data_IF_988514692365
#
_entry.id   IF_988514692365
#
_cell.length_a   1.000
_cell.length_b   1.000
_cell.length_c   1.000
_cell.angle_alpha   90.00
_cell.angle_beta   90.00
_cell.angle_gamma   90.00
#
_symmetry.space_group_name_H-M   'P 1'
#
loop_
_entity.id
_entity.type
_entity.pdbx_description
1 polymer ?
#
# COMPACT_ATOMS: atom_id res chain seq x y z
N UNK A 1 9.76 20.47 -10.91
CA UNK A 1 10.98 19.75 -10.56
C UNK A 1 11.42 19.88 -8.66
N UNK A 2 11.18 20.97 -8.20
CA UNK A 2 11.37 21.36 -6.81
C UNK A 2 10.17 20.81 -6.66
N UNK A 3 9.02 20.42 -6.78
CA UNK A 3 7.82 19.57 -5.71
C UNK A 3 8.21 18.38 -5.88
N UNK A 4 8.45 18.38 -6.77
CA UNK A 4 9.26 16.51 -7.08
C UNK A 4 9.92 15.58 -6.34
N UNK A 5 10.95 16.40 -6.03
CA UNK A 5 11.96 16.14 -5.13
C UNK A 5 11.14 16.59 -3.65
N UNK A 6 10.65 17.12 -3.51
CA UNK A 6 10.01 17.56 -2.16
C UNK A 6 8.90 16.53 -1.72
N UNK A 7 8.30 15.81 -2.86
CA UNK A 7 7.36 14.82 -2.48
C UNK A 7 7.74 13.64 -2.22
N UNK A 8 9.13 13.12 -3.22
CA UNK A 8 9.89 12.36 -3.11
C UNK A 8 10.35 12.26 -1.76
N UNK A 9 10.85 12.84 -1.19
CA UNK A 9 11.50 13.40 -0.03
C UNK A 9 10.63 12.83 1.08
N UNK A 10 9.23 13.33 1.20
CA UNK A 10 8.06 13.47 2.26
C UNK A 10 7.83 11.51 2.02
N UNK A 11 7.90 11.27 0.96
CA UNK A 11 7.33 9.62 0.29
C UNK A 11 8.66 8.44 1.40
N UNK A 12 9.88 9.06 1.34
CA UNK A 12 11.19 8.41 2.25
C UNK A 12 11.09 8.62 3.59
N UNK A 13 10.96 9.98 3.95
CA UNK A 13 10.78 9.88 5.10
C UNK A 13 9.61 9.46 5.97
N UNK A 14 8.92 9.63 5.37
CA UNK A 14 7.60 8.82 5.56
C UNK A 14 7.86 7.18 5.78
N UNK A 15 8.06 6.40 5.09
CA UNK A 15 9.19 5.49 5.09
C UNK A 15 9.86 4.66 5.82
N UNK A 16 10.55 5.53 6.04
CA UNK A 16 11.89 5.48 7.40
C UNK A 16 10.85 5.54 8.19
N UNK A 17 10.34 6.39 9.07
CA UNK A 17 9.38 6.45 10.13
C UNK A 17 8.79 5.45 10.40
N UNK A 18 7.60 4.82 9.64
CA UNK A 18 7.45 3.13 9.41
C UNK A 18 8.32 2.08 9.68
N UNK A 19 9.23 2.41 9.08
CA UNK A 19 10.09 1.30 9.23
C UNK A 19 10.71 1.25 10.64
N UNK A 20 11.19 2.38 11.41
CA UNK A 20 11.31 2.37 12.70
C UNK A 20 10.15 1.86 13.35
N UNK A 21 8.61 2.09 13.30
CA UNK A 21 8.00 2.13 13.71
C UNK A 21 8.06 0.22 14.21
N UNK A 22 7.75 0.24 12.40
CA UNK A 22 7.42 -2.05 12.54
C UNK A 22 8.59 -2.48 13.49
N UNK A 23 9.91 -2.03 14.15
CA UNK A 23 10.18 -2.62 14.75
C UNK A 23 10.27 -2.78 16.10
N UNK A 24 9.94 -1.59 16.20
CA UNK A 24 9.14 -0.74 17.75
C UNK A 24 7.70 -0.92 18.06
N UNK A 25 6.78 -1.45 17.44
CA UNK A 25 5.51 -1.95 17.61
C UNK A 25 5.50 -3.57 17.39
N UNK A 26 6.73 -4.62 16.79
CA UNK A 26 6.04 -6.18 16.46
C UNK A 26 5.51 -6.59 17.26
N UNK A 27 5.62 -6.01 18.68
CA UNK A 27 4.79 -7.02 19.34
C UNK A 27 2.89 -6.78 19.98
N UNK A 28 2.37 -5.51 18.78
CA UNK A 28 1.37 -5.02 18.79
C UNK A 28 0.81 -5.31 17.04
N UNK A 29 -0.03 -6.67 17.38
CA UNK A 29 -0.50 -6.76 15.70
C UNK A 29 -1.15 -5.62 14.89
N UNK A 30 -1.93 -5.74 15.55
CA UNK A 30 -2.88 -4.16 14.98
C UNK A 30 -2.48 -2.79 14.59
N UNK A 31 -0.63 -2.96 15.90
CA UNK A 31 -0.15 -1.30 14.94
C UNK A 31 0.41 -1.95 13.83
N UNK A 32 1.20 -3.09 13.66
CA UNK A 32 1.59 -3.80 12.61
C UNK A 32 0.94 -3.86 11.20
N UNK A 33 -0.38 -3.86 11.50
CA UNK A 33 -1.22 -3.98 10.41
C UNK A 33 -1.21 -2.45 9.77
N UNK A 34 -1.12 -1.80 10.90
CA UNK A 34 -2.10 -0.24 10.41
C UNK A 34 -0.76 0.71 9.63
N UNK A 35 0.20 -0.11 9.99
CA UNK A 35 2.10 0.75 9.78
C UNK A 35 1.78 0.23 7.82
N UNK A 36 1.93 -1.41 7.99
CA UNK A 36 1.43 -2.03 6.68
C UNK A 36 0.91 -0.95 5.41
N UNK A 37 -0.59 -1.16 6.26
CA UNK A 37 -1.47 -0.27 5.53
C UNK A 37 -1.07 1.01 4.97
N UNK A 38 -0.51 1.84 5.87
CA UNK A 38 0.17 3.25 5.73
C UNK A 38 1.26 3.14 4.53
N UNK A 39 1.94 2.18 4.54
CA UNK A 39 3.24 2.08 3.54
C UNK A 39 2.63 1.56 1.82
N UNK A 40 1.42 0.89 2.08
CA UNK A 40 0.84 0.76 1.14
C UNK A 40 -0.29 1.97 0.57
N UNK A 41 -0.28 2.67 1.44
CA UNK A 41 -1.55 4.08 0.56
C UNK A 41 -0.25 5.00 -0.11
N UNK A 42 0.91 4.93 1.00
CA UNK A 42 2.30 5.44 -0.18
C UNK A 42 2.24 4.83 -1.36
N UNK A 43 2.92 3.35 -1.82
CA UNK A 43 2.73 3.17 -2.86
C UNK A 43 1.83 3.52 -3.76
N UNK A 44 0.41 2.80 -2.98
CA UNK A 44 -0.85 3.03 -4.15
C UNK A 44 -0.52 4.76 -4.39
N UNK A 45 -0.15 5.72 -4.31
CA UNK A 45 -0.43 7.18 -4.42
C UNK A 45 0.77 7.20 -5.55
N UNK A 46 1.86 6.94 -5.46
CA UNK A 46 2.79 6.92 -6.46
C UNK A 46 2.83 6.01 -7.86
N UNK A 47 2.07 5.12 -7.51
CA UNK A 47 2.00 4.42 -8.84
C UNK A 47 0.59 5.09 -9.72
N UNK A 48 -0.22 5.66 -8.82
CA UNK A 48 -1.39 6.41 -9.29
C UNK A 48 -0.28 7.70 -10.19
N UNK A 49 0.59 8.59 -9.51
CA UNK A 49 0.65 9.75 -10.40
C UNK A 49 1.56 8.99 -11.48
N UNK A 50 2.13 7.83 -11.58
CA UNK A 50 2.98 7.45 -12.55
C UNK A 50 2.10 7.32 -13.93
N UNK A 51 0.98 6.68 -13.22
CA UNK A 51 0.12 6.52 -14.27
C UNK A 51 -0.80 7.54 -15.01
N UNK A 52 -0.40 8.81 -14.62
CA UNK A 52 -0.90 10.20 -15.17
C UNK A 52 -0.48 10.21 -16.60
N UNK A 53 -0.59 9.98 -17.37
CA UNK A 53 0.17 10.30 -18.79
C UNK A 53 0.05 11.85 -19.18
N UNK A 54 -0.79 12.47 -18.39
CA UNK A 54 -1.22 13.99 -18.69
C UNK A 54 0.76 14.46 -17.61
N UNK A 55 1.24 14.91 -17.99
CA UNK A 55 2.39 15.22 -17.42
C UNK A 55 1.93 16.36 -16.38
N UNK A 56 1.14 17.22 -16.85
CA UNK A 56 0.74 18.53 -16.02
C UNK A 56 -0.23 18.29 -15.28
N UNK A 57 -1.13 17.37 -15.64
CA UNK A 57 -1.79 16.92 -14.43
C UNK A 57 -1.05 16.33 -13.37
N UNK A 58 -0.50 15.07 -13.62
CA UNK A 58 0.62 14.33 -12.51
C UNK A 58 1.03 15.77 -11.97
N UNK A 59 1.83 16.50 -11.97
CA UNK A 59 2.67 17.80 -11.71
C UNK A 59 1.63 18.72 -10.37
N UNK A 60 0.51 18.88 -11.08
CA UNK A 60 -0.91 19.19 -10.02
C UNK A 60 -0.79 18.63 -8.98
N UNK A 61 -1.07 17.30 -9.32
CA UNK A 61 -1.47 16.09 -7.81
C UNK A 61 -0.25 16.35 -6.98
N UNK A 62 0.84 16.47 -7.49
CA UNK A 62 1.75 16.57 -6.70
C UNK A 62 2.53 18.06 -5.81
N UNK A 63 1.88 18.83 -6.63
CA UNK A 63 1.92 20.02 -5.99
C UNK A 63 0.92 19.95 -4.98
N UNK A 64 -0.15 19.19 -5.02
CA UNK A 64 -1.31 19.41 -4.23
C UNK A 64 -1.04 18.98 -2.87
N UNK A 65 -0.14 17.38 -3.16
CA UNK A 65 0.25 16.99 -1.99
C UNK A 65 1.21 17.66 -1.04
N UNK A 66 2.24 18.01 -1.99
CA UNK A 66 3.25 19.00 -0.93
C UNK A 66 2.70 19.93 -0.44
N UNK A 67 1.54 20.75 -0.82
CA UNK A 67 0.87 21.59 -0.36
C UNK A 67 0.10 21.30 0.12
N UNK A 68 -0.40 20.37 1.30
CA UNK A 68 -1.65 19.29 1.86
C UNK A 68 -3.08 19.85 1.29
N UNK A 69 -3.37 19.85 -0.21
CA UNK A 69 -4.25 20.18 -1.09
C UNK A 69 -4.84 18.98 -0.95
N UNK A 70 -6.30 18.25 -1.59
CA UNK A 70 -6.72 17.09 -2.13
C UNK A 70 -6.86 16.97 -3.29
N UNK A 71 -6.15 16.09 -3.75
CA UNK A 71 -6.40 15.75 -5.03
C UNK A 71 -7.55 15.67 -5.55
N UNK A 72 -7.86 16.85 -7.06
CA UNK A 72 -9.37 16.71 -7.91
C UNK A 72 -9.13 15.89 -9.16
N UNK A 73 -10.21 15.35 -9.15
CA UNK A 73 -10.21 14.98 -11.20
C UNK A 73 -9.60 16.00 -11.91
N UNK A 74 -8.94 15.63 -13.32
CA UNK A 74 -9.17 16.27 -14.34
C UNK A 74 -9.69 17.21 -15.06
N UNK A 75 -9.52 18.51 -15.25
CA UNK A 75 -10.81 19.36 -15.17
C UNK A 75 -12.33 19.52 -14.37
N UNK A 76 -12.14 19.05 -13.36
CA UNK A 76 -13.31 18.69 -12.37
C UNK A 76 -12.93 19.44 -10.96
N UNK A 77 -13.68 19.57 -9.93
CA UNK A 77 -13.79 19.85 -8.45
C UNK A 77 -13.72 18.75 -7.84
N UNK A 78 -14.08 17.70 -8.56
CA UNK A 78 -14.62 16.44 -8.12
C UNK A 78 -12.97 15.84 -7.08
N UNK A 79 -13.26 15.04 -6.13
CA UNK A 79 -12.16 14.81 -5.31
C UNK A 79 -11.54 13.60 -6.34
N UNK A 80 -10.44 13.04 -6.18
CA UNK A 80 -9.72 11.88 -6.83
C UNK A 80 -9.86 10.91 -5.54
N UNK A 81 -10.73 9.80 -5.80
CA UNK A 81 -10.98 8.85 -4.54
C UNK A 81 -9.87 7.85 -4.63
N UNK A 82 -9.93 6.75 -2.88
CA UNK A 82 -9.17 5.92 -3.07
C UNK A 82 -9.75 4.35 -3.90
N UNK A 83 -11.03 4.84 -4.05
CA UNK A 83 -11.90 3.47 -5.22
C UNK A 83 -10.87 3.74 -6.69
N UNK A 84 -10.76 5.01 -7.08
CA UNK A 84 -10.08 5.21 -8.05
C UNK A 84 -8.42 4.99 -8.36
N UNK A 85 -7.42 5.34 -7.25
CA UNK A 85 -6.70 4.56 -7.21
C UNK A 85 -6.17 3.19 -7.16
N UNK A 86 -7.30 2.70 -6.49
CA UNK A 86 -7.56 1.23 -6.65
C UNK A 86 -8.05 0.41 -7.78
N UNK A 87 -8.87 1.05 -8.11
CA UNK A 87 -9.33 0.63 -9.31
C UNK A 87 -8.39 0.20 -10.94
N UNK A 88 -7.09 1.24 -10.53
CA UNK A 88 -6.24 1.56 -11.19
C UNK A 88 -5.37 0.00 -11.01
N UNK A 89 -5.47 -0.93 -9.72
CA UNK A 89 -4.88 -2.18 -9.93
C UNK A 89 -5.46 -3.14 -10.76
N UNK A 90 -7.03 -2.90 -11.24
CA UNK A 90 -7.31 -4.19 -12.44
C UNK A 90 -6.57 -4.09 -13.89
N UNK A 91 -5.54 -2.85 -14.25
CA UNK A 91 -5.15 -2.55 -14.87
C UNK A 91 -3.55 -2.92 -14.72
N UNK A 92 -3.40 -3.33 -13.89
CA UNK A 92 -1.99 -3.75 -13.42
C UNK A 92 -1.47 -5.16 -13.18
N UNK A 93 -0.33 -5.83 -13.66
CA UNK A 93 -0.71 -7.21 -13.61
C UNK A 93 0.90 -7.37 -12.11
N UNK A 94 0.55 -8.81 -12.05
CA UNK A 94 1.70 -9.34 -11.24
C UNK A 94 1.80 -8.96 -9.57
N UNK A 95 2.47 -8.48 -8.91
CA UNK A 95 2.74 -8.05 -7.55
C UNK A 95 2.02 -6.89 -7.10
N UNK A 96 1.77 -5.66 -8.69
CA UNK A 96 0.89 -4.84 -7.78
C UNK A 96 -0.72 -5.26 -8.06
N UNK A 97 -0.89 -5.48 -8.64
CA UNK A 97 -2.61 -6.38 -8.40
C UNK A 97 -2.60 -7.15 -6.62
N UNK A 98 -1.71 -8.05 -7.14
CA UNK A 98 -1.47 -9.00 -5.35
C UNK A 98 -1.53 -7.97 -4.63
N UNK A 99 -1.04 -6.91 -4.21
CA UNK A 99 -0.70 -6.03 -2.98
C UNK A 99 -1.81 -5.16 -2.90
N UNK A 100 -2.29 -4.60 -3.68
CA UNK A 100 -3.28 -4.09 -3.69
C UNK A 100 -4.64 -4.36 -2.96
N UNK A 101 -5.32 -5.99 -3.98
CA UNK A 101 -6.04 -6.83 -3.07
C UNK A 101 -5.78 -6.66 -1.54
N UNK A 102 -4.52 -7.43 -1.39
CA UNK A 102 -3.72 -7.79 0.04
C UNK A 102 -4.09 -6.69 0.33
N UNK A 103 -3.56 -5.26 0.31
CA UNK A 103 -4.12 -3.77 1.05
C UNK A 103 -5.56 -3.95 1.25
N UNK A 104 -6.62 -3.97 0.40
CA UNK A 104 -8.08 -3.85 0.54
C UNK A 104 -8.33 -5.02 1.94
N UNK A 105 -8.06 -5.77 1.63
CA UNK A 105 -8.34 -7.11 3.03
C UNK A 105 -8.03 -6.69 3.99
N UNK A 106 -6.82 -6.10 4.17
CA UNK A 106 -6.23 -5.74 5.99
C UNK A 106 -7.06 -4.66 5.92
N UNK A 107 -7.52 -3.92 5.05
CA UNK A 107 -8.54 -2.02 5.60
C UNK A 107 -9.73 -3.06 6.68
N UNK A 108 -10.25 -4.62 6.05
CA UNK A 108 -11.39 -5.19 6.76
C UNK A 108 -10.90 -5.82 8.56
N UNK A 109 -9.66 -5.85 8.14
CA UNK A 109 -9.02 -6.05 9.50
C UNK A 109 -9.08 -5.12 10.94
N UNK A 110 -9.55 -4.15 10.27
CA UNK A 110 -9.94 -2.63 11.33
C UNK A 110 -10.20 -3.26 12.60
N UNK A 111 -11.36 -4.75 12.31
CA UNK A 111 -11.80 -5.33 13.67
C UNK A 111 -10.67 -5.79 14.62
N UNK A 112 -9.07 -6.05 14.16
CA UNK A 112 -8.79 -6.45 15.15
C UNK A 112 -8.29 -6.33 16.24
N UNK A 113 -8.67 -5.04 17.23
CA UNK A 113 -8.85 -4.69 18.22
C UNK A 113 -9.44 -5.96 19.54
N UNK A 114 -9.67 -7.00 18.80
CA UNK A 114 -10.44 -8.05 19.68
C UNK A 114 -9.84 -9.69 19.13
N UNK A 115 -8.31 -9.38 18.52
CA UNK A 115 -7.76 -10.60 18.13
C UNK A 115 -7.22 -11.63 18.62
N UNK A 116 -7.11 -11.35 20.37
CA UNK A 116 -7.01 -12.31 21.68
C UNK A 116 -7.82 -13.12 21.67
N UNK A 117 -8.85 -12.91 20.91
CA UNK A 117 -10.64 -13.73 21.35
C UNK A 117 -11.00 -14.29 20.11
N UNK A 118 -11.27 -13.63 19.24
CA UNK A 118 -11.67 -14.20 17.80
C UNK A 118 -10.28 -14.02 16.85
N UNK A 119 -10.03 -15.26 16.04
CA UNK A 119 -9.14 -14.79 14.98
C UNK A 119 -9.74 -13.54 13.87
N UNK A 120 -8.56 -12.77 13.44
CA UNK A 120 -9.18 -12.02 12.91
C UNK A 120 -9.33 -12.20 11.25
N UNK A 121 -8.58 -13.46 10.94
CA UNK A 121 -8.88 -13.76 9.56
C UNK A 121 -10.37 -14.95 9.52
N UNK A 122 -10.89 -15.09 10.67
CA UNK A 122 -12.45 -15.46 10.19
C UNK A 122 -13.14 -14.63 11.00
N UNK A 123 -13.10 -13.53 11.02
CA UNK A 123 -13.91 -12.28 10.70
C UNK A 123 -14.07 -11.17 9.49
N UNK A 124 -13.26 -11.81 8.34
CA UNK A 124 -13.56 -11.07 6.90
C UNK A 124 -14.11 -12.72 5.86
N UNK A 125 -14.60 -12.15 4.76
CA UNK A 125 -15.02 -12.75 3.87
C UNK A 125 -14.52 -13.70 3.17
N UNK A 126 -14.44 -15.07 3.13
CA UNK A 126 -13.83 -16.08 2.92
C UNK A 126 -12.76 -15.65 1.25
N UNK A 127 -13.40 -15.01 0.55
CA UNK A 127 -12.80 -14.24 -0.60
C UNK A 127 -11.58 -13.27 -0.56
N UNK A 128 -11.87 -12.52 0.59
CA UNK A 128 -10.14 -11.34 1.16
C UNK A 128 -9.67 -12.42 1.67
N UNK A 129 -9.78 -13.26 2.73
CA UNK A 129 -8.93 -14.60 3.13
C UNK A 129 -8.31 -15.19 2.33
N UNK A 130 -9.04 -15.98 1.38
CA UNK A 130 -7.96 -16.47 0.14
C UNK A 130 -7.25 -14.99 -0.96
N UNK A 131 -7.57 -14.23 -0.97
CA UNK A 131 -6.29 -13.16 -1.18
C UNK A 131 -5.33 -12.85 -0.24
N UNK A 132 -5.23 -12.50 0.93
CA UNK A 132 -4.55 -12.69 1.67
C UNK A 132 -3.20 -13.92 1.72
N UNK A 133 -4.07 -15.12 1.86
CA UNK A 133 -3.23 -16.03 2.07
C UNK A 133 -2.86 -16.68 0.94
N UNK A 134 -3.23 -16.54 -0.64
CA UNK A 134 -2.65 -16.59 -1.59
C UNK A 134 -1.27 -15.40 -2.10
N UNK A 135 -1.51 -14.52 -1.62
CA UNK A 135 0.05 -13.30 -1.63
C UNK A 135 0.91 -13.77 -0.35
N UNK A 136 0.53 -14.25 1.06
CA UNK A 136 1.28 -14.13 1.61
C UNK A 136 2.13 -15.42 1.20
N UNK A 137 1.54 -16.30 0.52
CA UNK A 137 2.06 -17.95 0.00
C UNK A 137 2.90 -17.52 -1.19
N UNK A 138 2.56 -17.05 -2.04
CA UNK A 138 3.31 -16.64 -3.31
C UNK A 138 4.64 -16.09 -3.29
N UNK A 139 4.33 -14.83 -1.89
CA UNK A 139 5.83 -13.92 -1.66
C UNK A 139 6.52 -14.06 -0.71
N UNK A 140 5.85 -14.33 0.22
CA UNK A 140 6.37 -15.00 2.20
C UNK A 140 6.31 -16.16 2.03
N UNK A 141 5.85 -17.36 1.09
CA UNK A 141 6.21 -18.68 1.83
C UNK A 141 5.14 -18.69 2.96
N UNK A 142 3.91 -18.32 2.95
CA UNK A 142 3.06 -18.08 4.38
C UNK A 142 2.00 -19.07 4.59
N UNK A 143 1.35 -18.84 5.59
CA UNK A 143 0.87 -20.64 6.05
C UNK A 143 0.06 -21.39 5.43
N UNK A 144 1.35 -22.61 5.04
CA UNK A 144 0.51 -23.73 4.64
C UNK A 144 -0.25 -24.31 5.38
N UNK A 145 -0.44 -24.46 6.53
CA UNK A 145 -1.75 -25.29 6.93
C UNK A 145 -2.68 -25.32 7.10
N UNK A 146 -3.83 -26.22 7.26
CA UNK A 146 -5.12 -26.33 6.74
C UNK A 146 -6.20 -25.23 6.94
N UNK A 147 -5.64 -24.98 8.33
CA UNK A 147 -6.58 -24.08 8.82
C UNK A 147 -5.57 -22.64 9.56
N UNK A 148 -4.95 -21.87 8.38
CA UNK A 148 -4.50 -20.72 9.19
C UNK A 148 -5.23 -19.70 9.86
N UNK A 149 -4.21 -19.51 10.72
CA UNK A 149 -4.80 -17.93 11.74
C UNK A 149 -3.90 -16.64 11.68
N UNK A 150 -4.44 -15.96 12.02
CA UNK A 150 -4.13 -14.55 11.96
C UNK A 150 -2.71 -14.58 12.75
N UNK A 151 -2.41 -15.04 13.79
CA UNK A 151 -1.04 -15.58 14.58
C UNK A 151 0.12 -16.23 13.66
N UNK A 152 -0.29 -16.85 12.55
CA UNK A 152 0.41 -17.38 11.57
C UNK A 152 1.43 -16.59 10.50
N UNK A 153 0.01 -15.34 10.63
CA UNK A 153 0.46 -14.16 9.08
C UNK A 153 1.51 -13.13 10.10
N UNK A 154 1.28 -13.20 11.37
CA UNK A 154 1.46 -11.71 11.78
C UNK A 154 3.04 -11.72 11.59
N UNK A 155 3.88 -13.01 12.14
CA UNK A 155 5.49 -13.07 11.98
C UNK A 155 5.83 -12.85 10.28
N UNK A 156 4.80 -12.58 9.36
CA UNK A 156 5.64 -11.95 7.94
C UNK A 156 5.34 -10.75 7.22
N UNK A 157 4.75 -10.03 8.82
CA UNK A 157 4.51 -8.45 8.50
C UNK A 157 5.60 -7.32 7.71
N UNK A 158 6.74 -8.04 9.25
CA UNK A 158 8.20 -6.85 8.74
C UNK A 158 8.77 -7.67 7.25
N UNK A 159 8.66 -8.96 6.95
CA UNK A 159 8.81 -8.91 5.55
C UNK A 159 7.87 -8.41 4.26
N UNK A 160 6.88 -8.17 4.53
CA UNK A 160 5.93 -7.76 3.25
C UNK A 160 5.72 -6.46 3.74
N UNK A 161 6.24 -5.73 4.97
CA UNK A 161 6.54 -4.44 4.99
C UNK A 161 7.85 -3.68 4.11
N UNK A 162 8.54 -4.78 3.99
CA UNK A 162 10.01 -4.48 3.12
C UNK A 162 9.58 -4.78 1.66
N UNK A 163 8.84 -5.24 1.23
CA UNK A 163 9.28 -5.82 0.10
C UNK A 163 7.92 -4.75 -0.49
N UNK A 164 7.00 -3.95 0.20
CA UNK A 164 6.19 -3.02 -0.65
C UNK A 164 7.21 -1.74 -0.44
N UNK A 165 7.97 -1.42 0.77
CA UNK A 165 8.59 -0.47 0.35
C UNK A 165 9.80 -0.31 -0.41
N UNK A 166 10.69 -1.51 -0.91
CA UNK A 166 11.59 -1.61 -1.66
C UNK A 166 11.02 -1.06 -3.25
N UNK A 167 9.86 -1.75 -3.37
CA UNK A 167 8.68 -1.57 -4.83
C UNK A 167 8.57 0.20 -4.40
N UNK A 168 8.06 0.79 -3.60
CA UNK A 168 7.60 1.97 -3.17
C UNK A 168 9.38 3.19 -3.37
N UNK A 169 10.16 2.48 -3.63
CA UNK A 169 11.66 2.93 -3.80
C UNK A 169 11.83 3.02 -4.95
N UNK A 170 11.59 1.69 -5.82
CA UNK A 170 11.67 1.72 -7.26
C UNK A 170 11.05 2.86 -7.84
N UNK A 171 9.74 3.11 -7.45
CA UNK A 171 8.38 4.06 -7.90
C UNK A 171 8.65 5.39 -8.01
N UNK A 172 9.12 6.04 -6.68
CA UNK A 172 9.36 7.30 -6.41
C UNK A 172 10.97 7.46 -7.53
N UNK A 173 12.29 6.75 -7.50
CA UNK A 173 12.74 6.67 -8.38
C UNK A 173 12.38 6.79 -9.94
N UNK A 174 11.34 6.06 -10.46
CA UNK A 174 11.37 6.71 -11.28
C UNK A 174 9.69 7.77 -11.96
N UNK A 175 9.56 8.12 -10.84
CA UNK A 175 8.86 9.37 -10.41
C UNK A 175 9.99 10.97 -10.57
N UNK A 176 10.89 10.73 -10.31
CA UNK A 176 11.98 11.42 -10.25
C UNK A 176 12.44 11.64 -11.12
N UNK A 177 12.79 10.91 -12.75
CA UNK A 177 13.19 10.34 -13.67
C UNK A 177 11.69 11.05 -14.59
N UNK A 178 10.90 11.55 -14.30
CA UNK A 178 9.26 11.68 -14.77
C UNK A 178 9.42 10.53 -15.70
N UNK A 179 9.91 9.52 -15.71
CA UNK A 179 9.22 8.42 -16.41
C UNK A 179 7.70 7.85 -16.36
N UNK A 180 7.08 7.02 -17.41
CA UNK A 180 5.66 6.34 -17.29
C UNK A 180 5.63 5.32 -15.88
N UNK A 181 4.81 4.79 -16.04
CA UNK A 181 4.57 3.38 -15.47
C UNK A 181 4.31 2.72 -16.67
N UNK A 182 5.45 1.45 -15.76
CA UNK A 182 5.99 0.56 -16.70
C UNK A 182 5.00 -0.58 -17.00
N UNK A 183 4.69 -1.18 -17.71
CA UNK A 183 3.55 -2.19 -17.90
C UNK A 183 4.32 -3.38 -17.53
N UNK A 184 4.26 -4.31 -16.16
CA UNK A 184 4.95 -5.36 -15.29
C UNK A 184 4.22 -6.30 -15.85
#
# INVERSE_FOLDING_TARGET
MREVEIFCRQVRARSAEHRAAMVALHALPGQTVSIVRQELDSLVRVVFLLSQRDRRYRHRLIDDSVSGRKWTRRGSRLPVTDREMVDLADILHGWTKSVYAFGCAFIHLSNLHDHQVRDPLDQIADSERAAILAHLRYYHGGPNGASPKFSDVVPLFPAVFEKIASNLECYVAQLEKDEALEDE
#
